data_IF_994450464391
#
_entry.id   IF_994450464391
#
_cell.length_a   1.000
_cell.length_b   1.000
_cell.length_c   1.000
_cell.angle_alpha   90.00
_cell.angle_beta   90.00
_cell.angle_gamma   90.00
#
_symmetry.space_group_name_H-M   'P 1'
#
loop_
_entity.id
_entity.type
_entity.pdbx_description
1 polymer ?
#
# COMPACT_ATOMS: atom_id res chain seq x y z
N UNK A 1 -26.22 -29.03 9.39
CA UNK A 1 -25.27 -28.21 9.52
C UNK A 1 -25.43 -26.83 8.52
N UNK A 2 -25.11 -25.55 9.47
CA UNK A 2 -24.86 -24.43 8.90
C UNK A 2 -23.72 -24.27 8.17
N UNK A 3 -24.00 -23.99 6.03
CA UNK A 3 -22.74 -23.95 5.23
C UNK A 3 -21.62 -23.55 5.50
N UNK A 4 -20.46 -24.14 5.32
CA UNK A 4 -18.78 -23.55 5.63
C UNK A 4 -18.84 -22.63 4.87
N UNK A 5 -18.38 -21.55 5.66
CA UNK A 5 -18.06 -19.83 5.10
C UNK A 5 -16.51 -19.82 5.70
N UNK A 6 -15.96 -19.07 4.86
CA UNK A 6 -14.76 -18.41 4.92
C UNK A 6 -15.30 -16.86 4.52
N UNK A 7 -14.72 -15.90 5.25
CA UNK A 7 -14.79 -14.21 4.92
C UNK A 7 -13.48 -13.84 4.81
N UNK A 8 -13.52 -13.04 3.84
CA UNK A 8 -12.42 -12.07 3.75
C UNK A 8 -12.61 -10.52 3.43
N UNK A 9 -12.38 -9.90 4.46
CA UNK A 9 -12.10 -8.53 4.98
C UNK A 9 -11.25 -7.53 4.41
N UNK A 10 -12.18 -6.89 3.25
CA UNK A 10 -11.01 -5.70 2.68
C UNK A 10 -11.51 -6.11 1.33
N UNK A 11 -12.00 -5.64 0.42
CA UNK A 11 -12.15 -5.99 -0.92
C UNK A 11 -11.52 -5.16 -1.79
N UNK A 12 -10.11 -5.11 -1.70
CA UNK A 12 -9.18 -4.39 -2.79
C UNK A 12 -8.14 -5.41 -3.05
N UNK A 13 -7.04 -5.07 -3.35
CA UNK A 13 -6.05 -6.34 -3.90
C UNK A 13 -5.53 -7.25 -3.26
N UNK A 14 -5.56 -7.63 -2.02
CA UNK A 14 -5.13 -8.51 -0.92
C UNK A 14 -5.92 -9.33 -1.27
N UNK A 15 -7.57 -8.73 -0.56
CA UNK A 15 -8.83 -9.54 -0.55
C UNK A 15 -9.77 -9.83 -1.86
N UNK A 16 -9.08 -9.52 -2.90
CA UNK A 16 -9.48 -9.85 -3.99
C UNK A 16 -8.77 -11.37 -4.39
N UNK A 17 -7.64 -11.26 -4.34
CA UNK A 17 -6.33 -12.22 -4.83
C UNK A 17 -6.23 -13.21 -4.01
N UNK A 18 -6.85 -13.10 -2.25
CA UNK A 18 -7.36 -14.22 -1.50
C UNK A 18 -8.94 -14.72 -1.91
N UNK A 19 -9.74 -14.22 -2.34
CA UNK A 19 -11.02 -14.73 -2.72
C UNK A 19 -10.50 -15.59 -4.07
N UNK A 20 -10.00 -15.30 -4.90
CA UNK A 20 -9.80 -16.07 -6.15
C UNK A 20 -8.77 -16.93 -5.62
N UNK A 21 -7.45 -17.15 -5.15
CA UNK A 21 -6.63 -18.24 -4.52
C UNK A 21 -7.57 -19.29 -3.54
N UNK A 22 -8.43 -18.73 -3.24
CA UNK A 22 -9.27 -20.01 -2.23
C UNK A 22 -10.44 -20.57 -3.23
N UNK A 23 -11.09 -19.98 -4.12
CA UNK A 23 -11.69 -20.87 -5.34
C UNK A 23 -10.53 -21.85 -6.17
N UNK A 24 -9.59 -21.17 -6.35
CA UNK A 24 -8.59 -22.16 -7.48
C UNK A 24 -8.22 -23.11 -6.71
N UNK A 25 -7.63 -23.21 -5.27
CA UNK A 25 -7.17 -24.08 -4.33
C UNK A 25 -8.47 -24.82 -4.01
N UNK A 26 -9.64 -24.71 -4.53
CA UNK A 26 -10.98 -25.77 -4.56
C UNK A 26 -11.76 -25.63 -3.16
N UNK A 27 -11.76 -24.07 -2.79
CA UNK A 27 -13.15 -23.66 -1.52
C UNK A 27 -14.57 -23.80 -2.71
N UNK A 28 -15.18 -24.78 -2.39
CA UNK A 28 -16.68 -24.78 -2.53
C UNK A 28 -17.65 -24.08 -1.98
N UNK A 29 -17.55 -23.97 -0.58
CA UNK A 29 -18.57 -23.20 0.64
C UNK A 29 -18.33 -21.73 0.29
N UNK A 30 -19.46 -21.19 0.69
CA UNK A 30 -19.54 -19.79 1.10
C UNK A 30 -18.45 -19.08 1.25
N UNK A 31 -18.47 -18.22 0.59
CA UNK A 31 -16.98 -17.47 0.43
C UNK A 31 -17.85 -15.54 0.51
N UNK A 32 -17.48 -15.14 1.62
CA UNK A 32 -18.18 -13.68 1.66
C UNK A 32 -17.06 -12.77 1.21
N UNK A 33 -16.55 -11.98 0.63
CA UNK A 33 -16.09 -10.47 0.44
C UNK A 33 -16.79 -9.36 1.13
N UNK A 34 -16.30 -9.05 2.08
CA UNK A 34 -16.44 -7.58 2.85
C UNK A 34 -15.87 -6.48 2.23
N UNK A 35 -16.38 -5.34 2.09
CA UNK A 35 -15.55 -3.80 1.98
C UNK A 35 -16.32 -2.92 2.10
N UNK A 36 -16.05 -2.11 3.20
CA UNK A 36 -16.43 -0.65 3.34
C UNK A 36 -16.73 0.22 2.58
N UNK A 37 -15.70 0.10 0.84
CA UNK A 37 -15.67 0.90 -0.06
C UNK A 37 -17.36 0.32 -0.92
N UNK A 38 -18.00 1.63 -1.28
CA UNK A 38 -19.17 0.81 -2.40
C UNK A 38 -18.91 0.22 -4.04
N UNK A 39 -17.49 0.39 -3.99
CA UNK A 39 -17.00 0.16 -5.39
C UNK A 39 -16.60 -1.51 -5.07
N UNK A 40 -16.91 -2.03 -6.70
CA UNK A 40 -15.78 -3.17 -6.94
C UNK A 40 -14.71 -3.09 -6.81
N UNK A 41 -13.95 -4.30 -6.63
CA UNK A 41 -12.10 -3.91 -6.34
C UNK A 41 -11.62 -3.50 -7.25
N UNK A 42 -10.47 -2.26 -6.88
CA UNK A 42 -9.78 -1.81 -7.69
C UNK A 42 -8.59 -1.35 -7.54
N UNK A 43 -7.50 -0.63 -8.22
CA UNK A 43 -6.49 -0.60 -8.47
C UNK A 43 -6.26 0.99 -7.61
N UNK A 44 -5.10 1.03 -6.62
CA UNK A 44 -5.47 2.36 -5.89
C UNK A 44 -3.80 3.20 -6.31
N UNK A 45 -2.98 2.31 -6.73
CA UNK A 45 -1.53 3.27 -7.50
C UNK A 45 -2.39 4.25 -8.95
N UNK A 46 -2.82 3.88 -9.82
CA UNK A 46 -3.67 5.01 -10.49
C UNK A 46 -4.31 6.07 -9.93
N UNK A 47 -4.59 5.80 -8.98
CA UNK A 47 -5.33 7.17 -8.03
C UNK A 47 -5.02 8.67 -7.87
N UNK A 48 -3.20 8.69 -7.83
CA UNK A 48 -1.99 9.65 -7.89
C UNK A 48 -1.51 9.90 -9.02
N UNK A 49 -1.82 9.08 -10.10
CA UNK A 49 -1.33 9.06 -11.56
C UNK A 49 -2.07 9.32 -12.42
N UNK A 50 -2.94 8.42 -13.23
CA UNK A 50 -3.42 8.34 -14.32
C UNK A 50 -4.96 8.56 -14.42
N UNK A 51 -5.47 8.58 -12.85
CA UNK A 51 -7.12 8.57 -12.53
C UNK A 51 -6.52 10.49 -12.49
N UNK A 52 -5.56 11.04 -11.14
CA UNK A 52 -5.35 12.15 -10.77
C UNK A 52 -4.96 12.96 -12.17
N UNK A 53 -4.67 12.83 -13.11
CA UNK A 53 -4.35 13.12 -14.45
C UNK A 53 -5.00 13.17 -15.63
N UNK A 54 -6.28 12.60 -15.41
CA UNK A 54 -7.58 12.63 -16.10
C UNK A 54 -7.36 11.88 -17.33
N UNK A 55 -6.30 11.38 -17.47
CA UNK A 55 -6.19 9.83 -18.83
C UNK A 55 -6.40 8.84 -18.31
N UNK A 56 -7.25 8.22 -16.99
CA UNK A 56 -7.98 7.02 -17.38
C UNK A 56 -9.63 7.64 -16.19
N UNK A 57 -10.93 6.89 -16.64
CA UNK A 57 -11.73 7.27 -16.08
C UNK A 57 -12.17 5.85 -14.73
N UNK A 58 -13.05 6.14 -14.20
CA UNK A 58 -12.72 5.35 -12.94
C UNK A 58 -13.03 3.93 -12.95
N UNK A 59 -13.79 3.20 -14.09
CA UNK A 59 -13.84 2.17 -14.61
C UNK A 59 -12.81 1.37 -14.95
N UNK A 60 -11.79 2.25 -15.17
CA UNK A 60 -10.42 1.34 -15.44
C UNK A 60 -9.54 1.18 -14.70
N UNK A 61 -10.10 1.35 -13.67
CA UNK A 61 -9.60 1.08 -12.43
C UNK A 61 -9.69 -0.42 -11.65
N UNK A 62 -10.96 -1.08 -12.10
CA UNK A 62 -11.37 -2.16 -11.95
C UNK A 62 -10.53 -3.00 -11.55
N UNK A 63 -9.84 -4.01 -11.19
CA UNK A 63 -9.30 -5.23 -10.83
C UNK A 63 -9.51 -6.42 -11.83
N UNK A 64 -11.07 -6.55 -11.68
CA UNK A 64 -12.03 -7.70 -12.84
C UNK A 64 -13.02 -7.20 -13.08
N UNK A 65 -13.22 -7.73 -14.41
CA UNK A 65 -14.46 -7.23 -15.15
C UNK A 65 -15.79 -7.75 -14.14
N UNK A 66 -16.92 -7.35 -14.59
CA UNK A 66 -17.90 -7.90 -13.51
C UNK A 66 -18.46 -9.56 -13.74
N UNK A 67 -18.41 -9.75 -14.84
CA UNK A 67 -18.45 -10.72 -15.61
C UNK A 67 -17.87 -12.29 -14.58
N UNK A 68 -16.17 -11.91 -14.77
CA UNK A 68 -15.09 -12.41 -13.84
C UNK A 68 -15.25 -12.25 -12.18
N UNK A 69 -15.72 -11.53 -11.32
CA UNK A 69 -16.26 -10.95 -10.44
C UNK A 69 -17.73 -12.23 -9.94
N UNK A 70 -18.55 -12.08 -10.92
CA UNK A 70 -19.49 -12.45 -11.07
C UNK A 70 -19.22 -14.34 -10.96
N UNK A 71 -17.93 -15.16 -11.85
CA UNK A 71 -17.89 -16.42 -11.95
C UNK A 71 -17.48 -17.06 -10.71
N UNK A 72 -16.77 -16.10 -9.48
CA UNK A 72 -16.52 -16.50 -8.45
C UNK A 72 -17.31 -16.87 -7.55
N UNK A 73 -18.37 -16.18 -7.82
CA UNK A 73 -19.61 -17.12 -6.59
C UNK A 73 -19.71 -16.62 -5.24
N UNK A 74 -19.30 -15.47 -5.48
CA UNK A 74 -19.05 -14.21 -4.00
C UNK A 74 -20.57 -13.72 -3.30
N UNK A 75 -20.71 -14.22 -1.90
CA UNK A 75 -21.52 -13.11 -1.22
C UNK A 75 -20.57 -11.76 -1.10
N UNK A 76 -20.86 -10.91 -1.96
CA UNK A 76 -20.26 -9.66 -1.63
C UNK A 76 -20.76 -8.31 -1.29
N UNK A 77 -20.14 -8.25 -0.07
CA UNK A 77 -20.85 -7.40 0.71
C UNK A 77 -19.95 -5.69 0.65
N UNK A 78 -20.30 -5.03 -0.30
CA UNK A 78 -19.53 -3.51 -0.73
C UNK A 78 -20.69 -2.75 0.32
N UNK A 79 -19.74 -1.65 0.68
CA UNK A 79 -20.45 -0.81 1.52
C UNK A 79 -20.85 -0.94 2.62
N UNK A 80 -20.02 -2.10 3.52
CA UNK A 80 -20.22 -2.46 4.55
C UNK A 80 -18.74 -3.14 5.20
N UNK A 81 -18.91 -2.57 6.36
CA UNK A 81 -17.91 -2.35 7.48
C UNK A 81 -17.61 -3.34 7.76
N UNK A 82 -16.82 -3.83 8.52
CA UNK A 82 -16.38 -5.05 9.24
C UNK A 82 -16.67 -3.91 10.81
N UNK A 83 -17.09 -4.82 11.97
CA UNK A 83 -16.68 -3.98 13.12
C UNK A 83 -16.38 -4.72 14.52
N UNK A 84 -16.51 -6.18 13.80
CA UNK A 84 -15.13 -6.83 15.21
C UNK A 84 -15.21 -8.30 14.93
N UNK A 85 -14.58 -8.71 15.52
CA UNK A 85 -14.02 -10.43 15.17
C UNK A 85 -13.60 -10.50 16.35
N UNK A 86 -14.44 -11.55 16.83
CA UNK A 86 -14.43 -12.90 18.08
C UNK A 86 -13.41 -14.17 17.24
N UNK A 87 -12.25 -14.07 17.42
CA UNK A 87 -11.27 -15.29 17.25
C UNK A 87 -11.76 -16.55 18.03
N UNK A 88 -12.15 -16.45 18.69
CA UNK A 88 -12.48 -17.78 19.73
C UNK A 88 -13.49 -18.31 19.08
N UNK A 89 -14.48 -17.81 18.52
CA UNK A 89 -15.68 -18.26 17.45
C UNK A 89 -15.68 -18.33 16.26
N UNK A 90 -14.68 -17.30 15.44
CA UNK A 90 -14.59 -16.96 14.18
C UNK A 90 -16.10 -16.07 14.10
N UNK A 91 -16.34 -15.28 14.76
CA UNK A 91 -17.63 -14.63 14.39
C UNK A 91 -17.02 -13.58 13.99
N UNK A 92 -17.42 -12.75 12.87
CA UNK A 92 -17.45 -11.72 11.98
C UNK A 92 -18.22 -10.44 12.23
N UNK A 93 -18.50 -9.74 13.13
CA UNK A 93 -19.44 -8.58 13.32
C UNK A 93 -19.52 -7.69 11.99
N UNK A 94 -20.18 -7.52 11.18
CA UNK A 94 -20.48 -6.05 10.29
C UNK A 94 -21.06 -4.79 11.04
N UNK A 95 -21.02 -3.65 10.82
CA UNK A 95 -21.59 -2.61 11.33
C UNK A 95 -22.96 -2.23 11.09
N UNK A 96 -23.98 -3.11 10.66
CA UNK A 96 -25.31 -3.14 10.90
C UNK A 96 -25.88 -4.58 11.71
N UNK A 97 -24.46 -5.19 12.59
CA UNK A 97 -24.91 -5.48 13.67
C UNK A 97 -25.14 -7.06 13.29
N UNK A 98 -25.30 -7.42 11.96
CA UNK A 98 -25.27 -8.87 11.11
C UNK A 98 -23.83 -9.79 12.08
N UNK A 99 -24.02 -11.05 12.24
CA UNK A 99 -22.94 -11.64 12.84
C UNK A 99 -22.60 -13.16 11.87
N UNK A 100 -21.50 -12.71 11.43
CA UNK A 100 -21.12 -14.19 10.00
C UNK A 100 -20.36 -15.05 11.24
N UNK A 101 -21.23 -16.16 11.38
CA UNK A 101 -19.81 -17.46 11.66
C UNK A 101 -18.87 -17.66 10.44
N UNK A 102 -17.96 -18.37 11.24
CA UNK A 102 -16.75 -18.82 9.59
C UNK A 102 -15.90 -19.80 10.34
N UNK A 103 -16.26 -20.43 8.99
CA UNK A 103 -14.73 -21.71 9.23
C UNK A 103 -13.10 -20.99 9.37
N UNK A 104 -13.10 -19.71 8.37
CA UNK A 104 -11.63 -19.25 8.55
C UNK A 104 -11.79 -17.30 7.77
N UNK A 105 -11.21 -16.57 8.37
CA UNK A 105 -10.94 -15.16 8.05
C UNK A 105 -10.18 -14.95 7.44
N UNK A 106 -9.96 -13.90 6.71
CA UNK A 106 -8.57 -13.38 6.19
C UNK A 106 -9.37 -11.79 6.00
N UNK A 107 -8.13 -11.43 7.20
CA UNK A 107 -8.08 -9.79 7.19
C UNK A 107 -7.53 -9.01 5.84
N UNK A 108 -7.80 -8.48 5.13
CA UNK A 108 -7.59 -7.69 4.27
C UNK A 108 -7.77 -6.04 4.56
N UNK A 109 -7.87 -5.47 4.99
CA UNK A 109 -8.36 -4.30 5.50
C UNK A 109 -7.29 -3.16 4.93
N UNK A 110 -6.03 -3.59 5.21
CA UNK A 110 -5.15 -2.59 4.79
C UNK A 110 -5.23 -1.29 5.66
N UNK A 111 -4.76 -0.43 4.92
CA UNK A 111 -4.14 1.35 5.72
C UNK A 111 -5.84 2.35 5.24
N UNK A 112 -5.30 2.98 6.02
CA UNK A 112 -6.17 4.49 5.99
C UNK A 112 -5.10 6.05 6.18
N UNK A 113 -5.76 6.78 5.60
CA UNK A 113 -4.88 7.54 5.41
C UNK A 113 -4.56 8.05 6.58
N UNK A 114 -3.25 8.82 6.71
CA UNK A 114 -3.12 9.62 8.21
C UNK A 114 -3.62 10.96 8.02
N UNK A 115 -4.53 11.70 8.59
CA UNK A 115 -5.00 13.27 8.70
C UNK A 115 -4.41 14.03 9.64
N UNK A 116 -4.32 15.56 9.58
CA UNK A 116 -4.37 16.54 10.74
C UNK A 116 -5.20 16.84 11.09
N UNK A 117 -5.24 16.75 12.57
CA UNK A 117 -6.82 16.89 13.14
C UNK A 117 -7.24 18.79 12.92
N UNK A 118 -5.82 19.58 12.90
CA UNK A 118 -6.32 20.89 12.39
C UNK A 118 -6.78 21.10 11.31
N UNK A 119 -7.30 20.31 10.19
CA UNK A 119 -7.74 19.76 9.09
C UNK A 119 -8.95 19.68 9.09
N UNK A 120 -9.81 19.21 10.18
CA UNK A 120 -10.81 18.51 10.58
C UNK A 120 -12.18 19.32 9.57
N UNK A 121 -12.46 19.34 9.15
CA UNK A 121 -13.81 20.32 8.62
C UNK A 121 -13.43 21.61 8.10
N UNK A 122 -12.23 21.66 7.62
CA UNK A 122 -11.57 22.33 6.23
C UNK A 122 -12.02 22.11 4.98
N UNK A 123 -12.55 23.00 4.09
CA UNK A 123 -12.92 22.78 2.61
C UNK A 123 -11.45 22.70 1.84
N UNK A 124 -11.46 22.04 1.11
CA UNK A 124 -9.75 22.45 0.14
C UNK A 124 -9.08 21.90 0.83
N UNK A 125 -8.77 21.04 1.75
CA UNK A 125 -8.15 19.64 2.31
C UNK A 125 -8.22 18.82 2.32
N UNK A 126 -7.64 17.88 1.25
CA UNK A 126 -7.70 16.73 0.86
C UNK A 126 -6.62 15.52 1.20
N UNK A 127 -7.21 14.37 1.97
CA UNK A 127 -6.47 13.22 1.63
C UNK A 127 -6.45 12.36 0.21
N UNK A 128 -5.85 11.27 -0.04
CA UNK A 128 -5.57 10.57 -1.32
C UNK A 128 -5.52 8.58 -1.14
N UNK A 129 -6.23 8.53 -0.74
CA UNK A 129 -6.46 6.96 -0.24
C UNK A 129 -7.35 5.77 -1.13
N UNK A 130 -8.89 6.75 -1.21
CA UNK A 130 -10.05 6.38 -1.64
C UNK A 130 -10.32 6.82 -3.14
N UNK A 131 -11.01 6.18 -4.12
CA UNK A 131 -11.57 6.63 -5.26
C UNK A 131 -12.30 7.84 -4.88
N UNK A 132 -13.31 8.21 -3.94
CA UNK A 132 -13.64 9.42 -3.23
C UNK A 132 -12.40 10.55 -3.38
N UNK A 133 -11.77 10.10 -2.70
CA UNK A 133 -10.44 11.13 -2.35
C UNK A 133 -9.51 11.88 -3.69
N UNK A 134 -9.57 10.82 -4.76
CA UNK A 134 -9.25 11.00 -5.93
C UNK A 134 -9.87 11.78 -6.63
N UNK A 135 -11.44 11.74 -6.48
CA UNK A 135 -12.15 12.49 -7.77
C UNK A 135 -12.40 13.77 -6.70
N UNK A 136 -12.68 13.36 -5.97
CA UNK A 136 -12.07 15.06 -5.05
C UNK A 136 -11.27 16.26 -5.03
N UNK A 137 -10.41 15.28 -5.32
CA UNK A 137 -8.85 15.91 -5.61
C UNK A 137 -8.72 16.79 -6.94
N UNK A 138 -9.38 15.98 -7.95
CA UNK A 138 -9.18 15.73 -9.27
C UNK A 138 -10.15 16.73 -9.96
N UNK A 139 -11.22 16.89 -8.81
CA UNK A 139 -12.39 17.92 -9.08
C UNK A 139 -11.78 19.73 -8.82
N UNK A 140 -10.86 19.57 -7.24
CA UNK A 140 -10.17 20.76 -6.91
C UNK A 140 -8.72 21.11 -8.03
N UNK A 141 -8.36 19.98 -8.90
CA UNK A 141 -7.20 20.48 -9.84
C UNK A 141 -7.81 20.90 -10.69
N UNK A 142 -8.42 20.68 -11.21
CA UNK A 142 -9.45 21.35 -12.69
C UNK A 142 -9.07 22.81 -13.00
N UNK A 143 -9.11 22.99 -14.07
CA UNK A 143 -8.07 24.01 -15.07
C UNK A 143 -6.72 24.46 -14.35
N UNK A 144 -6.42 25.03 -14.42
CA UNK A 144 -4.61 25.26 -14.04
C UNK A 144 -4.46 26.39 -13.34
N UNK A 145 -3.17 26.98 -12.73
CA UNK A 145 -2.51 27.77 -12.41
C UNK A 145 -3.38 28.17 -10.58
N UNK A 146 -3.47 26.60 -10.10
CA UNK A 146 -3.82 26.91 -8.74
C UNK A 146 -2.90 26.35 -7.75
N UNK A 147 -2.60 27.28 -6.39
CA UNK A 147 -1.63 27.05 -5.27
C UNK A 147 -2.17 25.88 -4.57
N UNK A 148 -1.70 24.11 -5.23
CA UNK A 148 -1.46 23.18 -4.41
C UNK A 148 0.03 23.29 -3.41
N UNK A 149 -0.50 23.37 -2.17
CA UNK A 149 0.14 22.85 -0.82
C UNK A 149 0.18 21.35 -0.75
N UNK A 150 1.35 20.26 -1.04
CA UNK A 150 1.70 19.00 -0.50
C UNK A 150 2.28 18.59 0.52
N UNK A 151 1.43 18.40 1.65
CA UNK A 151 2.22 18.44 2.45
C UNK A 151 2.80 16.80 2.94
N UNK A 152 3.74 15.97 3.25
CA UNK A 152 4.33 14.99 2.94
C UNK A 152 5.45 14.86 2.04
N UNK A 153 6.59 14.79 1.91
CA UNK A 153 7.59 14.31 0.74
C UNK A 153 7.67 13.06 0.30
N UNK A 154 6.92 11.79 1.11
CA UNK A 154 7.02 10.54 0.69
C UNK A 154 6.55 9.87 -0.66
N UNK A 155 6.45 8.89 -1.25
CA UNK A 155 5.85 8.51 -2.66
C UNK A 155 4.69 8.90 -3.14
N UNK A 156 3.65 9.11 -2.11
CA UNK A 156 2.30 9.60 -2.81
C UNK A 156 2.54 11.11 -2.83
N UNK A 157 2.95 11.95 -1.63
CA UNK A 157 3.18 13.52 -2.19
C UNK A 157 3.98 13.76 -3.29
N UNK A 158 5.33 13.18 -3.68
CA UNK A 158 5.75 13.29 -4.56
C UNK A 158 4.96 12.74 -5.81
N UNK A 159 4.28 11.56 -6.02
CA UNK A 159 3.70 11.54 -7.40
C UNK A 159 2.38 12.79 -7.62
N UNK A 160 1.76 12.67 -6.25
CA UNK A 160 0.83 13.73 -6.70
C UNK A 160 1.20 15.37 -7.20
N UNK A 161 2.09 15.42 -6.10
CA UNK A 161 3.56 17.23 -6.36
C UNK A 161 3.59 17.08 -8.43
N UNK A 162 4.26 15.66 -8.79
CA UNK A 162 4.70 15.99 -10.22
C UNK A 162 3.44 15.89 -11.30
N UNK A 163 2.34 15.54 -11.31
CA UNK A 163 1.26 15.48 -11.87
C UNK A 163 0.55 16.24 -11.86
N UNK A 164 0.56 16.94 -10.61
CA UNK A 164 0.11 18.46 -10.45
C UNK A 164 1.34 19.16 -11.17
N UNK A 165 2.10 19.43 -11.06
CA UNK A 165 2.70 20.43 -12.01
C UNK A 165 2.31 20.28 -13.49
N UNK A 166 2.49 18.93 -14.33
CA UNK A 166 2.38 18.84 -15.50
C UNK A 166 0.89 19.27 -15.89
N UNK A 167 -0.06 19.24 -14.97
CA UNK A 167 -1.21 19.97 -15.43
C UNK A 167 -1.22 21.41 -14.98
N UNK A 168 -0.01 21.54 -14.34
CA UNK A 168 -0.08 23.40 -14.52
C UNK A 168 -0.34 24.30 -13.22
N UNK A 169 -0.06 23.38 -12.45
CA UNK A 169 -0.38 24.07 -10.95
C UNK A 169 0.43 24.73 -10.53
N UNK A 170 0.81 25.66 -9.34
CA UNK A 170 1.98 25.95 -8.74
C UNK A 170 2.20 24.95 -7.53
N UNK A 171 2.84 24.27 -7.35
CA UNK A 171 3.17 23.22 -6.27
C UNK A 171 4.32 23.35 -5.53
N UNK A 172 3.96 23.51 -4.01
CA UNK A 172 4.95 23.55 -2.74
C UNK A 172 4.58 22.11 -2.63
N UNK A 173 6.02 21.24 -2.18
CA UNK A 173 5.84 20.29 -1.38
C UNK A 173 6.60 20.25 -0.10
N UNK A 174 5.89 19.80 1.21
CA UNK A 174 6.60 20.51 2.60
C UNK A 174 6.61 18.99 2.96
N UNK A 175 7.82 18.82 3.32
CA UNK A 175 8.05 17.54 4.31
C UNK A 175 9.22 17.72 5.83
N UNK A 176 9.17 16.54 6.65
CA UNK A 176 9.99 16.80 7.77
C UNK A 176 11.35 16.17 7.21
N UNK A 177 11.36 15.62 6.20
CA UNK A 177 12.52 15.55 5.69
C UNK A 177 13.17 16.25 5.07
N UNK A 178 14.64 16.73 4.37
CA UNK A 178 14.94 17.72 4.03
C UNK A 178 15.01 17.17 2.00
N UNK A 179 14.85 15.78 1.98
CA UNK A 179 14.84 15.36 0.63
C UNK A 179 13.65 14.61 0.12
N UNK A 180 13.00 14.21 -1.01
CA UNK A 180 12.11 13.69 -1.34
C UNK A 180 12.33 12.04 -0.81
N UNK A 181 11.51 11.59 -0.43
CA UNK A 181 11.32 9.85 -0.54
C UNK A 181 12.55 9.93 0.40
N UNK A 182 13.75 10.62 1.20
CA UNK A 182 15.03 10.21 1.47
C UNK A 182 14.66 9.01 2.91
N UNK A 183 13.79 9.10 3.58
CA UNK A 183 13.24 7.71 4.50
C UNK A 183 13.26 6.31 3.64
N UNK A 184 12.63 6.65 2.38
CA UNK A 184 12.31 5.00 1.85
C UNK A 184 13.82 4.82 0.85
N UNK A 185 14.08 5.65 -0.05
CA UNK A 185 15.58 5.73 -0.51
C UNK A 185 16.48 6.13 -0.36
N UNK A 186 16.66 7.02 1.09
CA UNK A 186 18.20 7.30 1.06
C UNK A 186 18.24 8.57 0.77
N UNK A 187 19.88 9.46 1.09
CA UNK A 187 19.61 10.85 0.35
C UNK A 187 20.35 10.88 -0.49
N UNK A 188 20.93 10.29 -1.10
CA UNK A 188 21.58 10.45 -2.47
C UNK A 188 20.70 10.29 -3.65
N UNK A 189 19.66 9.32 -3.55
CA UNK A 189 18.47 9.29 -4.35
C UNK A 189 17.38 9.86 -4.20
N UNK A 190 17.37 10.59 -2.92
CA UNK A 190 16.66 12.04 -2.51
C UNK A 190 16.91 13.23 -3.17
N UNK A 191 18.20 13.34 -3.39
CA UNK A 191 18.63 14.72 -3.89
C UNK A 191 18.72 14.57 -5.50
N UNK A 192 18.49 13.15 -6.44
CA UNK A 192 18.46 13.43 -7.36
C UNK A 192 16.66 13.51 -7.80
N UNK A 193 16.18 13.21 -6.64
CA UNK A 193 14.67 13.44 -7.02
C UNK A 193 14.07 14.73 -6.95
N UNK A 194 14.80 15.52 -5.68
CA UNK A 194 14.85 17.21 -5.28
C UNK A 194 15.15 17.94 -6.58
N UNK A 195 16.09 17.43 -7.00
CA UNK A 195 16.69 17.99 -8.51
C UNK A 195 15.56 18.25 -9.71
N UNK A 196 15.09 17.07 -9.76
CA UNK A 196 14.15 16.78 -11.12
C UNK A 196 13.03 17.73 -10.33
N UNK A 197 12.06 17.50 -9.04
CA UNK A 197 10.73 18.25 -8.97
C UNK A 197 11.25 19.99 -9.05
N UNK A 198 12.79 20.45 -8.40
CA UNK A 198 12.64 22.20 -8.62
C UNK A 198 12.82 22.26 -9.99
N UNK A 199 13.68 21.36 -10.89
CA UNK A 199 13.92 21.31 -12.11
C UNK A 199 12.65 21.59 -13.17
N UNK A 200 11.61 21.05 -12.40
CA UNK A 200 10.01 21.19 -12.97
C UNK A 200 8.79 22.47 -12.37
N UNK A 201 9.71 23.07 -11.54
CA UNK A 201 9.49 24.48 -10.72
C UNK A 201 8.49 23.62 -9.37
N UNK A 202 8.51 22.51 -9.17
CA UNK A 202 7.79 22.47 -7.68
C UNK A 202 8.99 22.93 -6.51
N UNK A 203 8.42 23.83 -5.83
CA UNK A 203 9.03 24.27 -4.44
C UNK A 203 8.89 23.12 -3.25
N UNK A 204 10.52 23.21 -2.81
CA UNK A 204 10.66 22.15 -1.53
C UNK A 204 10.98 23.23 -0.34
N UNK A 205 9.79 22.72 0.70
CA UNK A 205 9.70 23.18 1.98
C UNK A 205 10.30 22.42 3.18
N UNK A 206 11.44 22.54 4.12
CA UNK A 206 11.44 21.46 5.17
C UNK A 206 10.95 21.85 6.49
N UNK A 207 9.65 21.76 6.77
CA UNK A 207 9.60 22.31 8.23
C UNK A 207 8.06 20.82 8.11
N UNK A 208 8.09 21.10 9.26
CA UNK A 208 6.26 20.92 10.30
C UNK A 208 5.01 21.53 9.70
N UNK A 209 4.01 21.18 9.31
CA UNK A 209 2.62 21.83 9.76
C UNK A 209 2.52 22.22 10.87
N UNK A 210 2.71 23.84 11.31
CA UNK A 210 1.71 24.32 12.83
C UNK A 210 0.30 24.76 12.74
N UNK A 211 -0.15 24.46 11.14
CA UNK A 211 -1.43 24.67 11.15
C UNK A 211 -2.11 25.06 10.01
N UNK A 212 -3.25 25.30 9.61
CA UNK A 212 -4.45 25.98 8.48
C UNK A 212 -4.76 27.54 8.43
N UNK A 213 -4.78 28.33 7.85
CA UNK A 213 -5.93 29.53 7.60
C UNK A 213 -7.17 28.69 7.11
N UNK A 214 -7.97 29.08 7.11
CA UNK A 214 -9.29 29.33 6.29
C UNK A 214 -10.12 30.78 6.37
N UNK A 215 -10.57 30.62 5.53
CA UNK A 215 -11.95 32.19 5.25
C UNK A 215 -13.23 31.51 5.39
N UNK A 216 -14.56 32.45 5.63
CA UNK A 216 -15.81 32.01 5.78
C UNK A 216 -16.35 32.05 7.34
N UNK A 217 -17.66 32.44 7.41
CA UNK A 217 -18.12 32.88 8.56
C UNK A 217 -19.09 31.41 8.93
N UNK A 218 -18.75 30.58 8.22
CA UNK A 218 -20.14 29.74 7.53
C UNK A 218 -19.71 28.08 8.37
N UNK A 219 -20.98 27.06 8.48
CA UNK A 219 -20.30 25.83 8.69
C UNK A 219 -18.94 25.28 8.07
N UNK A 220 -18.75 25.92 6.44
CA UNK A 220 -18.11 25.30 5.60
C UNK A 220 -17.03 26.11 5.72
N UNK A 221 -15.46 26.27 6.05
CA UNK A 221 -14.41 27.00 6.04
C UNK A 221 -12.95 26.93 4.72
N UNK A 222 -12.65 27.45 3.79
CA UNK A 222 -12.21 27.49 3.14
C UNK A 222 -10.76 27.40 3.43
N UNK A 223 -9.53 26.54 2.77
CA UNK A 223 -8.47 26.64 3.51
C UNK A 223 -7.63 28.01 2.34
N UNK A 224 -6.86 28.45 3.10
CA UNK A 224 -6.52 30.05 2.31
C UNK A 224 -5.04 29.90 2.53
N UNK A 225 -4.50 29.49 3.39
CA UNK A 225 -3.02 29.19 3.73
C UNK A 225 -2.74 27.71 4.41
N UNK A 226 -1.58 27.45 4.57
CA UNK A 226 -0.92 26.43 5.22
C UNK A 226 0.41 27.30 6.58
N UNK A 227 0.35 27.07 7.48
CA UNK A 227 0.95 27.64 8.60
C UNK A 227 2.22 26.81 8.52
N UNK A 228 3.63 27.26 8.49
CA UNK A 228 4.64 26.02 8.89
C UNK A 228 4.76 26.48 10.47
N UNK A 229 5.56 25.55 11.20
CA UNK A 229 6.11 25.73 12.34
C UNK A 229 7.45 27.00 12.56
N UNK A 230 8.24 27.01 11.82
CA UNK A 230 8.68 27.96 11.55
C UNK A 230 8.15 29.33 11.40
N UNK A 231 7.03 30.06 11.46
CA UNK A 231 6.25 30.75 11.05
C UNK A 231 5.95 31.27 9.63
N UNK A 232 6.38 30.36 8.24
CA UNK A 232 6.05 30.54 7.21
C UNK A 232 4.70 30.45 6.54
N UNK A 233 4.04 31.29 5.59
CA UNK A 233 2.85 31.33 5.79
C UNK A 233 2.71 30.97 4.27
N UNK A 234 2.80 29.49 3.51
CA UNK A 234 2.53 29.19 2.62
C UNK A 234 0.35 29.44 1.60
N UNK A 235 0.63 30.28 0.74
CA UNK A 235 -0.70 30.65 0.55
C UNK A 235 -0.75 29.32 -0.38
N UNK A 236 -2.71 28.83 -0.17
CA UNK A 236 -3.13 27.58 -0.64
C UNK A 236 -4.84 27.51 -1.41
N UNK A 237 -5.07 27.10 -2.26
CA UNK A 237 -6.03 27.00 -2.79
C UNK A 237 -6.41 25.52 -2.61
N UNK A 238 -5.66 24.71 -2.72
CA UNK A 238 -5.41 22.93 -2.24
C UNK A 238 -4.51 22.89 -1.02
N UNK A 239 -4.94 21.84 -0.72
CA UNK A 239 -3.83 21.00 0.18
C UNK A 239 -4.11 19.51 0.50
N UNK A 240 -3.31 18.96 -0.13
CA UNK A 240 -2.99 17.36 -0.08
C UNK A 240 -2.17 17.24 1.71
N UNK A 241 -2.97 16.00 2.06
CA UNK A 241 -2.03 15.81 3.38
C UNK A 241 -1.70 14.12 2.73
N UNK A 242 -0.51 13.92 2.38
CA UNK A 242 -0.04 12.49 2.17
C UNK A 242 1.30 12.20 3.09
N UNK A 243 1.04 12.37 4.65
CA UNK A 243 2.03 12.25 5.85
C UNK A 243 1.84 10.41 6.10
N UNK A 244 1.50 9.62 5.39
CA UNK A 244 1.52 8.50 5.67
C UNK A 244 0.78 7.66 6.05
N UNK A 245 0.72 6.56 6.32
CA UNK A 245 -1.05 5.60 6.71
C UNK A 245 -0.71 5.03 8.16
N UNK A 246 -2.28 4.51 8.44
CA UNK A 246 -1.60 3.45 9.30
C UNK A 246 -2.68 2.46 9.04
N UNK A 247 -2.24 1.40 9.82
CA UNK A 247 -3.13 0.10 9.58
C UNK A 247 -4.81 -0.08 10.42
N UNK A 248 -5.80 -0.06 9.62
CA UNK A 248 -6.99 -0.84 9.50
C UNK A 248 -7.17 -1.85 10.72
N UNK A 249 -6.99 -1.51 11.62
CA UNK A 249 -7.04 -2.55 12.59
C UNK A 249 -8.11 -2.01 13.31
N UNK A 250 -8.50 -1.14 13.79
CA UNK A 250 -9.44 -0.58 15.35
C UNK A 250 -10.88 -1.34 15.15
N UNK A 251 -11.29 -2.30 14.25
CA UNK A 251 -11.88 -2.88 14.75
C UNK A 251 -12.05 -4.53 15.26
N UNK A 252 -10.38 -4.83 15.31
CA UNK A 252 -9.87 -5.56 16.08
C UNK A 252 -9.39 -5.70 17.39
N UNK A 253 -8.95 -4.10 18.00
CA UNK A 253 -8.70 -4.27 19.48
C UNK A 253 -9.45 -4.64 20.31
N UNK A 254 -10.79 -4.91 20.28
CA UNK A 254 -11.78 -5.59 20.67
C UNK A 254 -11.47 -7.24 21.44
N UNK A 255 -10.30 -8.08 20.28
CA UNK A 255 -9.94 -9.43 20.31
C UNK A 255 -8.69 -9.57 21.26
N UNK A 256 -8.24 -10.08 22.60
CA UNK A 256 -7.20 -9.95 23.07
C UNK A 256 -6.18 -10.95 22.67
N UNK A 257 -6.41 -11.67 21.78
CA UNK A 257 -5.80 -12.71 20.89
C UNK A 257 -4.85 -12.31 19.71
N UNK A 258 -5.81 -10.96 19.35
CA UNK A 258 -4.77 -10.01 18.26
C UNK A 258 -3.95 -9.03 18.97
N UNK A 259 -2.46 -9.05 18.01
CA UNK A 259 -1.67 -8.19 18.71
C UNK A 259 -1.84 -7.03 17.34
N UNK A 260 -2.41 -6.20 17.32
CA UNK A 260 -2.71 -5.14 16.53
C UNK A 260 -1.72 -3.39 16.27
N UNK A 261 -0.74 -3.59 17.23
CA UNK A 261 -0.03 -2.74 17.84
C UNK A 261 0.72 -2.09 16.23
N UNK A 262 0.96 -2.44 15.51
CA UNK A 262 1.40 -1.82 13.85
C UNK A 262 0.60 -2.74 13.05
N UNK A 263 -0.42 -3.26 12.93
CA UNK A 263 -1.15 -3.79 11.39
C UNK A 263 -0.96 -5.18 12.55
N UNK A 264 -1.84 -5.68 11.67
CA UNK A 264 -2.15 -7.57 12.40
C UNK A 264 -0.71 -8.08 12.35
N UNK A 265 -0.25 -8.57 13.36
CA UNK A 265 0.84 -9.30 13.30
C UNK A 265 0.22 -11.03 13.55
N UNK A 266 1.38 -11.42 12.63
CA UNK A 266 1.28 -13.03 11.97
C UNK A 266 2.16 -13.86 12.06
N UNK A 267 2.16 -14.67 12.34
CA UNK A 267 2.96 -16.00 11.56
C UNK A 267 3.75 -15.88 10.33
N UNK A 268 5.18 -16.65 10.14
CA UNK A 268 5.54 -16.49 8.77
C UNK A 268 4.51 -17.47 7.46
N UNK A 269 3.65 -17.56 8.02
CA UNK A 269 2.91 -18.23 7.27
C UNK A 269 1.61 -17.35 6.87
N UNK A 270 1.58 -16.10 7.43
CA UNK A 270 0.13 -15.31 8.10
C UNK A 270 -0.54 -15.28 8.87
N UNK A 271 -0.98 -16.30 9.61
CA UNK A 271 -1.53 -16.69 10.76
C UNK A 271 -1.34 -15.65 11.74
N UNK A 272 -2.58 -14.90 11.87
CA UNK A 272 -2.89 -14.16 13.32
C UNK A 272 -3.63 -15.00 14.46
N UNK A 273 -4.18 -15.94 14.57
CA UNK A 273 -4.48 -16.81 15.11
C UNK A 273 -5.28 -18.06 14.66
N UNK A 274 -5.53 -19.23 15.31
CA UNK A 274 -6.09 -20.42 14.38
C UNK A 274 -7.13 -20.26 13.93
N UNK A 275 -7.17 -20.23 12.15
CA UNK A 275 -7.91 -19.93 11.25
C UNK A 275 -8.69 -18.62 10.87
N UNK A 276 -7.58 -17.93 11.38
CA UNK A 276 -7.29 -16.24 11.20
C UNK A 276 -6.12 -15.45 10.66
N UNK A 277 -6.12 -14.87 9.35
CA UNK A 277 -4.64 -14.77 8.53
C UNK A 277 -5.17 -13.06 8.11
N UNK A 278 -3.97 -12.82 7.75
CA UNK A 278 -3.22 -11.32 7.49
C UNK A 278 -3.21 -11.63 6.01
N UNK A 279 -3.31 -10.08 5.05
CA UNK A 279 -2.86 -9.78 4.07
C UNK A 279 -2.91 -8.64 3.95
N UNK A 280 -1.44 -8.34 2.71
CA UNK A 280 -1.83 -6.65 2.36
C UNK A 280 -1.15 -5.70 3.22
N UNK A 281 -1.24 -4.38 3.23
CA UNK A 281 -0.84 -3.41 3.90
C UNK A 281 -1.00 -3.81 5.27
N UNK A 282 -2.33 -4.53 6.04
CA UNK A 282 -2.55 -4.29 7.25
C UNK A 282 -1.79 -5.38 7.98
N UNK A 283 -1.19 -6.38 7.34
CA UNK A 283 -0.63 -7.60 7.95
C UNK A 283 0.89 -7.04 7.91
N UNK A 284 1.42 -7.55 9.44
CA UNK A 284 2.78 -7.60 10.16
C UNK A 284 3.37 -8.55 10.39
N UNK A 285 4.29 -9.25 9.19
CA UNK A 285 4.84 -10.76 9.52
C UNK A 285 6.06 -11.04 9.52
N UNK A 286 6.24 -12.09 10.22
CA UNK A 286 7.42 -12.85 10.72
C UNK A 286 8.47 -13.38 9.40
N UNK A 287 9.42 -12.42 8.28
CA UNK A 287 9.45 -12.98 7.47
C UNK A 287 11.07 -14.07 8.06
N UNK A 288 10.96 -15.04 7.28
CA UNK A 288 12.03 -15.95 7.46
C UNK A 288 13.48 -16.06 7.02
N UNK A 289 13.22 -15.00 5.78
CA UNK A 289 14.70 -14.60 5.42
C UNK A 289 15.61 -13.43 5.66
N UNK A 290 15.11 -12.48 6.63
CA UNK A 290 15.17 -11.17 7.01
C UNK A 290 15.46 -11.58 8.82
N UNK A 291 14.66 -12.33 8.95
CA UNK A 291 14.68 -12.90 10.78
C UNK A 291 13.86 -11.69 11.82
N UNK A 292 13.03 -11.13 10.68
CA UNK A 292 12.46 -10.13 11.07
C UNK A 292 11.34 -9.43 11.03
N UNK A 293 10.15 -9.26 12.08
CA UNK A 293 9.10 -8.54 11.32
C UNK A 293 8.88 -7.65 10.37
N UNK A 294 8.29 -7.87 9.31
CA UNK A 294 7.90 -6.86 7.89
C UNK A 294 6.45 -6.10 7.90
N UNK A 295 6.37 -5.23 7.60
CA UNK A 295 4.83 -4.73 7.06
C UNK A 295 4.94 -3.77 5.80
N UNK A 296 5.00 -4.51 4.94
CA UNK A 296 5.14 -3.83 3.54
C UNK A 296 3.84 -3.38 2.50
N UNK A 297 3.90 -2.42 2.53
CA UNK A 297 2.13 -1.03 1.59
C UNK A 297 2.98 -1.24 0.02
N UNK A 298 3.14 -2.47 -0.56
CA UNK A 298 3.34 -2.69 -1.81
C UNK A 298 2.54 -3.39 -2.60
N UNK A 299 1.48 -3.15 -3.63
CA UNK A 299 0.48 -3.38 -4.65
C UNK A 299 0.48 -5.20 -4.94
N UNK A 300 2.31 -5.26 -5.09
CA UNK A 300 2.57 -6.92 -5.60
C UNK A 300 2.33 -7.73 -4.23
N UNK A 301 2.82 -6.82 -3.20
CA UNK A 301 3.41 -7.62 -2.00
C UNK A 301 1.42 -7.90 -1.08
N UNK A 302 0.61 -7.10 -1.17
CA UNK A 302 -0.62 -7.12 -1.04
C UNK A 302 -1.40 -8.55 -1.90
N UNK A 303 -0.94 -8.71 -3.53
CA UNK A 303 -1.17 -9.84 -3.95
C UNK A 303 -0.84 -10.94 -3.54
N UNK A 304 0.29 -10.89 -3.63
CA UNK A 304 1.52 -12.40 -3.09
C UNK A 304 0.75 -13.02 -1.83
N UNK A 305 1.14 -11.62 -1.08
CA UNK A 305 0.50 -12.44 0.47
C UNK A 305 -0.96 -12.37 0.71
N UNK A 306 -2.19 -12.41 -0.19
CA UNK A 306 -2.92 -12.83 -0.43
C UNK A 306 -3.41 -13.97 -0.59
N UNK A 307 -2.98 -14.63 -1.54
CA UNK A 307 -2.71 -15.79 -2.61
C UNK A 307 -2.26 -16.65 -0.92
N UNK A 308 -1.05 -16.36 -0.50
CA UNK A 308 -0.29 -17.25 0.57
C UNK A 308 -1.52 -17.57 1.54
N UNK A 309 -1.77 -15.95 2.16
CA UNK A 309 -2.50 -16.30 3.71
C UNK A 309 -3.91 -17.57 2.85
N UNK A 310 -4.71 -17.37 1.45
CA UNK A 310 -5.37 -18.44 1.12
C UNK A 310 -5.06 -19.81 1.11
N UNK A 311 -3.97 -20.25 0.74
CA UNK A 311 -3.35 -21.25 0.73
C UNK A 311 -3.33 -21.79 1.93
N UNK A 312 -2.84 -21.36 2.87
CA UNK A 312 -2.12 -21.61 4.14
C UNK A 312 -3.59 -21.68 5.10
N UNK A 313 -4.46 -20.87 5.24
CA UNK A 313 -5.68 -21.34 5.42
C UNK A 313 -6.46 -22.29 4.94
N UNK A 314 -6.42 -22.68 3.59
CA UNK A 314 -7.16 -23.82 3.39
C UNK A 314 -5.93 -25.04 3.95
N UNK A 315 -4.62 -25.28 3.66
CA UNK A 315 -4.06 -26.40 4.67
C UNK A 315 -4.48 -26.53 5.89
N UNK A 316 -4.86 -25.33 6.79
CA UNK A 316 -5.01 -25.49 8.38
C UNK A 316 -6.75 -26.25 8.30
N UNK A 317 -7.28 -25.65 7.37
CA UNK A 317 -8.83 -25.99 7.36
C UNK A 317 -8.79 -27.44 6.98
N UNK A 318 -8.01 -27.87 6.10
CA UNK A 318 -8.34 -29.58 5.74
C UNK A 318 -7.44 -30.56 6.80
N UNK A 319 -6.95 -29.84 8.07
CA UNK A 319 -6.24 -30.79 9.06
C UNK A 319 -7.86 -30.30 10.19
N UNK A 320 -7.98 -28.96 10.28
CA UNK A 320 -8.60 -29.40 11.00
C UNK A 320 -10.44 -29.67 11.07
N UNK A 321 -10.99 -29.37 10.02
CA UNK A 321 -12.30 -29.23 9.85
C UNK A 321 -12.60 -31.15 9.94
N UNK A 322 -13.98 -31.18 10.82
CA UNK A 322 -14.08 -32.71 10.94
C UNK A 322 -14.65 -33.48 9.15
N UNK A 323 -14.51 -34.37 9.30
CA UNK A 323 -14.02 -35.04 7.71
C UNK A 323 -13.55 -34.71 7.02
N UNK A 324 -12.36 -34.04 7.27
CA UNK A 324 -11.30 -33.15 6.37
C UNK A 324 -12.15 -31.95 5.57
N UNK A 325 -13.11 -31.35 5.44
CA UNK A 325 -14.04 -30.25 5.18
C UNK A 325 -14.75 -31.17 3.66
N UNK A 326 -15.53 -31.66 4.28
CA UNK A 326 -15.85 -33.12 3.19
C UNK A 326 -16.94 -31.88 2.57
N UNK A 327 -17.42 -31.64 1.34
CA UNK A 327 -18.57 -30.66 0.62
C UNK A 327 -17.81 -29.61 0.40
N UNK A 328 -16.67 -28.94 1.35
CA UNK A 328 -16.50 -27.55 0.87
C UNK A 328 -14.80 -27.48 0.30
N UNK A 329 -14.66 -28.64 0.67
CA UNK A 329 -12.72 -28.88 0.03
C UNK A 329 -12.67 -29.81 -0.78
N UNK A 330 -12.15 -29.25 -2.23
CA UNK A 330 -11.86 -30.45 -3.15
C UNK A 330 -11.16 -31.13 -2.60
N UNK A 331 -10.80 -32.83 -2.86
CA UNK A 331 -9.24 -33.11 -2.60
C UNK A 331 -8.23 -32.75 -3.45
N UNK A 332 -7.04 -32.12 -3.10
CA UNK A 332 -5.72 -31.85 -3.20
C UNK A 332 -4.50 -32.70 -2.52
N UNK A 333 -4.30 -32.70 -3.84
CA UNK A 333 -2.60 -33.26 -3.20
C UNK A 333 -1.78 -32.16 -3.44
N UNK A 334 -1.11 -32.19 -2.23
CA UNK A 334 0.02 -30.86 -1.46
C UNK A 334 -0.72 -29.70 -1.11
N UNK A 335 -1.56 -29.90 -0.15
CA UNK A 335 -2.02 -28.61 0.82
C UNK A 335 -0.93 -28.80 2.26
N UNK A 336 -0.04 -28.25 2.31
CA UNK A 336 1.17 -27.96 2.78
C UNK A 336 1.12 -26.34 2.90
N UNK A 337 1.40 -26.22 4.35
CA UNK A 337 1.77 -24.75 4.48
C UNK A 337 2.78 -24.30 4.27
N UNK A 338 3.15 -23.36 3.84
CA UNK A 338 4.28 -22.36 3.58
C UNK A 338 4.59 -21.20 3.71
N UNK A 339 5.79 -21.08 4.62
CA UNK A 339 6.28 -19.43 4.71
C UNK A 339 6.07 -18.58 3.61
N UNK A 340 5.64 -17.24 3.81
CA UNK A 340 5.81 -16.41 2.71
C UNK A 340 6.58 -15.11 2.96
N UNK A 341 7.63 -15.92 1.89
CA UNK A 341 9.26 -15.10 1.64
C UNK A 341 9.26 -14.59 0.51
N UNK A 342 8.44 -13.18 0.39
CA UNK A 342 8.37 -13.03 -1.05
C UNK A 342 9.74 -12.02 -1.00
N UNK A 343 10.22 -11.29 -2.88
CA UNK A 343 11.23 -10.63 -2.51
C UNK A 343 10.47 -9.18 -2.77
N UNK A 344 10.39 -7.81 -1.68
CA UNK A 344 9.49 -7.07 -2.12
C UNK A 344 9.87 -6.11 -3.20
N UNK A 345 8.40 -5.71 -3.51
CA UNK A 345 8.38 -5.04 -5.02
C UNK A 345 7.59 -3.62 -4.74
N UNK A 346 8.47 -2.48 -5.18
CA UNK A 346 7.28 -1.16 -5.19
C UNK A 346 7.79 -0.02 -7.13
N UNK A 347 7.22 0.49 -6.98
CA UNK A 347 7.31 1.50 -8.17
C UNK A 347 6.64 3.20 -8.02
N UNK A 348 7.07 3.65 -8.62
CA UNK A 348 6.89 5.09 -8.61
C UNK A 348 6.92 5.70 -9.55
N UNK A 349 6.03 6.34 -10.54
CA UNK A 349 6.43 7.32 -11.68
C UNK A 349 6.14 8.78 -11.23
N UNK A 350 7.26 9.31 -11.15
CA UNK A 350 7.62 11.05 -11.13
C UNK A 350 7.86 11.44 -12.05
N UNK A 351 6.79 12.36 -13.38
CA UNK A 351 7.40 12.90 -14.39
C UNK A 351 7.86 11.91 -15.40
N UNK A 352 8.71 11.72 -16.07
CA UNK A 352 9.65 10.56 -16.89
C UNK A 352 10.54 9.20 -16.31
N UNK A 353 10.58 9.67 -14.81
CA UNK A 353 10.94 9.24 -14.26
C UNK A 353 10.28 7.45 -13.38
N UNK A 354 11.09 6.36 -14.23
CA UNK A 354 10.77 5.22 -13.51
C UNK A 354 11.10 4.75 -12.32
N UNK A 355 10.70 5.07 -11.19
CA UNK A 355 11.56 4.31 -9.92
C UNK A 355 10.88 3.22 -9.87
N UNK A 356 12.17 2.12 -9.44
CA UNK A 356 11.66 0.58 -9.60
C UNK A 356 12.39 0.39 -8.02
N UNK A 357 11.45 -0.49 -7.27
CA UNK A 357 12.80 -1.24 -6.14
C UNK A 357 12.38 -2.72 -5.85
N UNK A 358 13.52 -3.82 -5.58
CA UNK A 358 13.07 -4.75 -4.81
C UNK A 358 13.79 -5.16 -3.76
N UNK A 359 13.24 -5.96 -2.65
CA UNK A 359 14.07 -6.17 -1.52
C UNK A 359 13.19 -5.30 -0.62
N UNK A 360 14.14 -5.07 0.52
CA UNK A 360 13.91 -4.37 1.81
C UNK A 360 15.00 -3.24 1.44
N UNK A 361 14.18 -1.82 1.60
CA UNK A 361 15.39 -0.42 1.35
C UNK A 361 15.37 0.23 2.90
N UNK A 362 14.40 -0.43 3.80
CA UNK A 362 14.08 0.63 5.14
C UNK A 362 15.29 0.47 6.04
N UNK A 363 15.94 0.43 6.75
CA UNK A 363 16.60 0.42 7.98
C UNK A 363 17.60 -0.22 7.45
N UNK A 364 18.26 0.36 6.05
CA UNK A 364 19.92 -0.12 5.61
C UNK A 364 21.34 0.42 6.75
N UNK A 365 21.66 0.16 6.76
CA UNK A 365 22.86 0.39 7.91
C UNK A 365 24.41 0.66 6.59
N UNK A 366 23.94 0.61 5.24
CA UNK A 366 24.83 0.69 3.89
C UNK A 366 23.66 0.93 2.80
N UNK A 367 24.58 1.95 2.13
CA UNK A 367 23.96 2.30 0.89
C UNK A 367 25.26 2.79 -0.12
N UNK A 368 24.69 2.48 -1.14
CA UNK A 368 25.75 2.74 -2.53
C UNK A 368 24.73 2.99 -3.29
N UNK A 369 24.99 4.55 -4.13
CA UNK A 369 24.11 4.85 -4.91
C UNK A 369 25.07 5.20 -6.43
N UNK A 370 24.98 4.81 -7.68
CA UNK A 370 25.30 5.06 -8.73
C UNK A 370 24.43 5.07 -9.66
N UNK A 371 25.24 6.86 -9.75
CA UNK A 371 24.67 7.41 -11.72
C UNK A 371 25.25 6.82 -12.60
N UNK A 372 24.45 6.43 -13.10
CA UNK A 372 24.63 5.97 -14.30
C UNK A 372 24.77 6.66 -15.92
N UNK A 373 23.22 7.65 -15.32
CA UNK A 373 23.61 8.68 -16.73
C UNK A 373 22.95 9.83 -16.23
N UNK A 374 23.58 11.00 -16.25
CA UNK A 374 23.17 12.31 -15.24
C UNK A 374 22.09 12.84 -15.99
N UNK A 375 22.30 12.91 -17.38
CA UNK A 375 21.58 13.71 -18.11
C UNK A 375 20.30 13.08 -18.18
N UNK A 376 20.21 11.42 -18.81
CA UNK A 376 18.75 10.68 -18.68
C UNK A 376 18.23 10.48 -16.77
N UNK A 377 19.34 10.89 -16.20
CA UNK A 377 18.83 10.76 -14.71
C UNK A 377 18.28 8.70 -14.05
N UNK A 378 19.92 7.94 -15.03
CA UNK A 378 19.67 7.08 -14.49
C UNK A 378 20.09 6.71 -13.30
N UNK A 379 20.01 5.48 -12.44
CA UNK A 379 20.46 5.56 -11.39
C UNK A 379 20.18 4.17 -11.09
N UNK A 380 21.28 3.63 -9.86
CA UNK A 380 20.83 2.49 -9.15
C UNK A 380 21.33 2.98 -7.83
N UNK A 381 20.78 1.98 -6.95
CA UNK A 381 21.25 2.17 -5.41
C UNK A 381 21.01 0.54 -5.19
N UNK A 382 21.73 0.57 -4.41
CA UNK A 382 22.14 -1.00 -3.36
C UNK A 382 21.51 -0.83 -1.53
N UNK A 383 21.26 -1.23 -1.25
CA UNK A 383 21.20 -1.06 0.35
C UNK A 383 21.31 -2.62 0.90
N UNK A 384 21.93 -2.71 2.08
CA UNK A 384 22.55 -3.60 2.82
C UNK A 384 22.01 -3.30 4.26
N UNK A 385 21.91 -4.45 4.92
CA UNK A 385 22.01 -4.77 6.33
C UNK A 385 22.56 -5.70 7.22
N UNK A 386 23.54 -5.71 7.92
CA UNK A 386 24.39 -6.38 8.86
C UNK A 386 25.65 -7.53 7.88
N UNK A 387 26.05 -6.83 7.01
CA UNK A 387 27.11 -7.19 5.77
C UNK A 387 26.15 -7.88 4.31
N UNK A 388 24.67 -7.92 4.34
CA UNK A 388 24.40 -8.72 2.90
C UNK A 388 23.50 -7.15 2.40
N UNK A 389 23.38 -7.87 1.20
CA UNK A 389 22.17 -6.83 0.32
C UNK A 389 21.27 -7.48 0.59
N UNK A 390 19.79 -6.43 1.36
CA UNK A 390 18.88 -6.07 1.27
C UNK A 390 17.58 -5.92 0.44
N UNK A 391 18.10 -5.33 -0.48
CA UNK A 391 17.56 -4.21 -1.23
C UNK A 391 18.43 -3.61 -2.51
N UNK A 392 17.18 -3.13 -3.89
CA UNK A 392 18.18 -2.59 -4.52
C UNK A 392 17.53 -1.29 -5.53
N UNK A 393 17.10 -0.84 -5.94
CA UNK A 393 16.64 0.39 -6.52
C UNK A 393 17.06 1.41 -7.87
N UNK A 394 16.55 1.39 -8.87
CA UNK A 394 16.55 1.59 -10.38
C UNK A 394 15.68 2.36 -10.65
N UNK A 395 16.81 3.86 -11.19
CA UNK A 395 15.52 4.81 -11.97
C UNK A 395 15.93 4.60 -13.73
N UNK A 396 14.60 4.64 -14.18
CA UNK A 396 15.26 5.07 -15.92
C UNK A 396 15.89 3.55 -16.48
N UNK A 397 16.05 2.51 -15.77
CA UNK A 397 17.18 1.76 -16.57
C UNK A 397 15.73 0.73 -17.06
N UNK A 398 16.07 -0.08 -18.35
CA UNK A 398 15.62 -1.14 -19.19
C UNK A 398 15.07 -1.92 -18.24
N UNK A 399 14.11 -2.79 -18.69
CA UNK A 399 13.65 -3.81 -18.10
C UNK A 399 14.23 -4.97 -17.85
N UNK A 400 15.58 -5.23 -19.05
CA UNK A 400 15.99 -6.37 -19.00
C UNK A 400 17.38 -6.35 -17.67
N UNK A 401 17.85 -4.96 -17.13
CA UNK A 401 19.18 -4.63 -16.39
C UNK A 401 18.22 -4.65 -14.75
N UNK A 402 16.76 -4.25 -14.73
CA UNK A 402 16.09 -4.00 -13.78
C UNK A 402 16.26 -5.46 -12.96
N UNK A 403 15.57 -6.58 -14.04
CA UNK A 403 15.34 -7.70 -13.55
C UNK A 403 16.80 -8.47 -13.37
N UNK A 404 17.92 -8.22 -13.86
CA UNK A 404 19.77 -8.58 -13.32
C UNK A 404 19.60 -8.20 -11.66
N UNK A 405 19.26 -6.91 -11.05
CA UNK A 405 19.42 -6.53 -10.29
C UNK A 405 18.40 -7.05 -9.22
N UNK A 406 17.43 -7.70 -9.64
CA UNK A 406 16.77 -8.28 -8.92
C UNK A 406 16.81 -9.63 -8.59
N UNK A 407 17.40 -10.13 -9.23
CA UNK A 407 18.78 -11.66 -8.90
C UNK A 407 19.66 -11.70 -8.01
N UNK A 408 20.41 -10.25 -7.98
CA UNK A 408 20.97 -9.66 -6.90
C UNK A 408 20.82 -10.54 -5.57
N UNK A 409 19.62 -9.93 -4.81
CA UNK A 409 19.09 -9.51 -4.13
C UNK A 409 18.05 -10.70 -3.48
N UNK A 410 17.57 -11.73 -4.86
CA UNK A 410 16.38 -12.75 -4.51
C UNK A 410 16.84 -13.87 -3.25
N UNK A 411 18.27 -14.24 -3.23
CA UNK A 411 18.96 -14.72 -2.17
C UNK A 411 19.81 -13.63 -1.57
N UNK A 412 20.19 -13.71 0.11
CA UNK A 412 21.12 -13.29 0.06
C UNK A 412 22.43 -13.12 -0.14
N UNK A 413 22.85 -11.93 -0.42
CA UNK A 413 24.31 -12.14 -0.85
C UNK A 413 25.40 -11.38 -0.17
N UNK A 414 26.27 -11.73 0.07
CA UNK A 414 27.77 -10.46 1.08
C UNK A 414 27.46 -9.22 -0.02
N UNK A 415 27.37 -7.85 1.06
CA UNK A 415 27.78 -7.08 0.34
C UNK A 415 28.74 -6.39 -0.81
N UNK A 416 29.94 -7.17 -0.64
CA UNK A 416 31.06 -6.86 -2.13
C UNK A 416 30.46 -7.16 -3.14
N UNK A 417 30.12 -8.23 -3.20
CA UNK A 417 29.54 -9.56 -4.09
C UNK A 417 28.53 -8.39 -5.36
N UNK A 418 27.17 -8.28 -4.00
CA UNK A 418 26.43 -7.66 -4.56
C UNK A 418 26.66 -6.12 -5.24
N UNK A 419 27.90 -5.27 -4.90
CA UNK A 419 27.98 -4.65 -5.15
C UNK A 419 28.96 -4.37 -6.78
N UNK A 420 29.66 -5.50 -6.69
CA UNK A 420 30.47 -6.18 -8.22
C UNK A 420 29.05 -6.65 -8.70
N UNK A 421 28.06 -7.11 -8.91
CA UNK A 421 27.19 -7.55 -9.42
C UNK A 421 26.39 -6.09 -9.59
N UNK A 422 25.90 -5.36 -9.18
CA UNK A 422 25.34 -4.08 -9.50
C UNK A 422 26.34 -3.47 -11.15
N UNK A 423 28.07 -3.16 -10.75
CA UNK A 423 28.67 -2.57 -11.12
C UNK A 423 28.52 -3.42 -12.45
N UNK A 424 28.82 -4.53 -12.60
CA UNK A 424 28.47 -5.57 -13.56
C UNK A 424 26.94 -5.32 -14.77
N UNK A 425 26.09 -5.17 -14.17
CA UNK A 425 24.72 -5.08 -14.63
C UNK A 425 24.32 -3.05 -15.10
N UNK A 426 25.10 -2.16 -15.03
CA UNK A 426 24.58 -1.16 -15.56
C UNK A 426 25.73 -0.86 -16.22
N UNK A 427 27.38 -1.52 -16.51
CA UNK A 427 28.22 -1.59 -17.21
C UNK A 427 27.83 -1.52 -18.98
#
# INVERSE_FOLDING_TARGET
MSPRRIAVVGASAAGLAAAEALRRFGWTGTLTLVGDEPHPPYDRPPLSKQLLQGAWEPGKLHLRAADQLDALGLDLRLGTRAAALDTATRTLTLAGGERLACDGVIVATGVAARTLPEAAGLDGVHTLRTLEDALALKARLSGTGRRLVVVGNGVLGCEAAAVARELGHEVTLVGREPLPMARTVGAEIGELLAAEHRARGVRLRTAAVGGFEADGDGPVRHVTAVRLADGTRLPADTVLVAIGSEPAVGWLRGDPALDTTDGLRCDAYCAAAPGVYAAGDVARWQHPVHGRELRVEHRMNATEQGMAAARNLLAELAETLPDGGNGALAPAAGRERRPFTPVPYFWSDQYALKIQAYGVLTGADRTAATVVDREARKAVALYGHGGQATGVLAIGLPPRQVRGLRALIATPAPWDEACEGVRAAVA
#
